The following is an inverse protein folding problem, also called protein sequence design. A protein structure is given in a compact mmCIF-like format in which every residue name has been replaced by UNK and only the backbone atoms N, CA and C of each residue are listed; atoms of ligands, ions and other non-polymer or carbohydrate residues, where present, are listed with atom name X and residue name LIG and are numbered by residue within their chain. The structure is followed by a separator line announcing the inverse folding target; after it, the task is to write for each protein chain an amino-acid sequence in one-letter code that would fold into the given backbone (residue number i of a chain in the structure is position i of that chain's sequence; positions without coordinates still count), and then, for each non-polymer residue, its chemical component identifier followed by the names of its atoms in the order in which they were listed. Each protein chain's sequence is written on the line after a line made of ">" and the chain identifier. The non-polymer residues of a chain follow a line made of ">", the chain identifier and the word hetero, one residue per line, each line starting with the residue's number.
data_IF_070343339579
#
_entry.id   IF_070343339579
#
_cell.length_a   1.000
_cell.length_b   1.000
_cell.length_c   1.000
_cell.angle_alpha   90.00
_cell.angle_beta   90.00
_cell.angle_gamma   90.00
#
_symmetry.space_group_name_H-M   'P 1'
#
loop_
_entity.id
_entity.type
_entity.pdbx_description
1 polymer ?
#
# COMPACT_ATOMS: atom_id res chain seq x y z
N UNK A 1 -10.25 -11.10 -32.53
CA UNK A 1 -11.18 -11.22 -31.33
C UNK A 1 -11.15 -11.75 -29.54
N UNK A 2 -9.66 -11.83 -28.60
CA UNK A 2 -9.39 -12.20 -27.77
C UNK A 2 -8.14 -12.16 -27.53
N UNK A 3 -7.84 -11.54 -26.39
CA UNK A 3 -6.04 -12.04 -25.95
C UNK A 3 -5.70 -10.57 -25.93
N UNK A 4 -5.49 -9.72 -25.17
CA UNK A 4 -4.72 -8.88 -24.07
C UNK A 4 -4.57 -7.86 -23.19
N UNK A 5 -6.08 -8.04 -22.69
CA UNK A 5 -6.33 -7.11 -21.61
C UNK A 5 -5.67 -8.10 -19.94
N UNK A 6 -5.48 -9.10 -20.35
CA UNK A 6 -4.58 -9.74 -19.26
C UNK A 6 -3.28 -9.55 -18.88
N UNK A 7 -2.55 -8.86 -19.29
CA UNK A 7 -1.37 -8.35 -18.86
C UNK A 7 -1.27 -7.45 -18.52
N UNK A 8 -2.85 -6.58 -18.36
CA UNK A 8 -2.50 -5.42 -17.43
C UNK A 8 -2.91 -5.76 -15.88
N UNK A 9 -2.55 -7.07 -15.52
CA UNK A 9 -3.03 -7.49 -14.08
C UNK A 9 -1.60 -8.06 -13.20
N UNK A 10 -0.55 -7.92 -14.00
CA UNK A 10 0.58 -8.44 -12.80
C UNK A 10 1.20 -6.97 -12.85
N UNK A 11 0.71 -6.93 -11.57
CA UNK A 11 0.90 -5.45 -10.40
C UNK A 11 2.45 -5.33 -10.89
N UNK A 12 2.74 -4.01 -10.73
CA UNK A 12 4.45 -3.86 -11.08
C UNK A 12 4.89 -4.78 -9.35
N UNK A 13 6.03 -5.14 -9.52
CA UNK A 13 6.04 -6.20 -8.28
C UNK A 13 6.20 -4.63 -7.04
N UNK A 14 6.63 -3.64 -7.04
CA UNK A 14 5.58 -2.95 -5.95
C UNK A 14 4.47 -2.47 -5.31
N UNK A 15 3.29 -2.62 -6.79
CA UNK A 15 2.48 -2.38 -5.81
C UNK A 15 1.77 -4.07 -5.70
N UNK A 16 2.36 -4.94 -5.94
CA UNK A 16 2.24 -6.45 -5.24
C UNK A 16 2.72 -6.51 -3.98
N UNK A 17 3.74 -5.98 -3.39
CA UNK A 17 4.39 -5.10 -2.44
C UNK A 17 3.16 -4.30 -1.44
N UNK A 18 2.62 -3.39 -1.80
CA UNK A 18 1.65 -2.57 -1.28
C UNK A 18 0.55 -3.02 -0.75
N UNK A 19 -0.03 -4.22 -1.85
CA UNK A 19 -1.33 -5.04 -1.72
C UNK A 19 -1.32 -6.26 -0.63
N UNK A 20 -0.20 -6.79 -0.13
CA UNK A 20 0.74 -7.50 0.44
C UNK A 20 0.25 -6.66 1.87
N UNK A 21 0.72 -5.80 2.34
CA UNK A 21 1.10 -5.21 3.46
C UNK A 21 -0.50 -4.68 3.58
N UNK A 22 -1.36 -4.38 2.94
CA UNK A 22 -2.88 -3.65 3.18
C UNK A 22 -3.62 -4.75 3.86
N UNK A 23 -3.25 -6.06 2.76
CA UNK A 23 -3.90 -7.17 3.00
C UNK A 23 -3.54 -7.88 4.73
N UNK A 24 -2.00 -7.77 4.70
CA UNK A 24 -1.67 -7.84 5.98
C UNK A 24 -2.42 -7.16 7.29
N UNK A 25 -2.31 -5.95 7.17
CA UNK A 25 -2.66 -5.18 7.82
C UNK A 25 -4.54 -5.60 8.05
N UNK A 26 -5.21 -5.85 6.98
CA UNK A 26 -6.51 -6.19 7.47
C UNK A 26 -7.16 -6.90 8.31
N UNK A 27 -5.94 -8.37 7.76
CA UNK A 27 -6.52 -9.55 8.59
C UNK A 27 -5.55 -9.82 9.57
N UNK A 28 -4.80 -9.03 10.12
CA UNK A 28 -4.00 -8.87 11.38
C UNK A 28 -2.71 -9.53 10.82
N UNK A 29 -1.71 -9.21 11.70
CA UNK A 29 -0.36 -9.63 11.14
C UNK A 29 -0.33 -11.09 11.90
N UNK A 30 -0.96 -10.98 13.01
CA UNK A 30 -1.12 -12.74 13.84
C UNK A 30 -1.66 -13.64 12.73
N UNK A 31 -2.65 -13.78 12.00
CA UNK A 31 -3.11 -14.24 10.67
C UNK A 31 -2.63 -14.38 9.36
N UNK A 32 -2.08 -13.44 9.22
CA UNK A 32 -1.09 -13.37 8.19
C UNK A 32 0.54 -12.45 8.14
N UNK A 33 0.96 -12.61 8.24
CA UNK A 33 2.49 -12.05 8.63
C UNK A 33 2.97 -11.96 7.43
N UNK A 34 3.34 -10.43 6.90
CA UNK A 34 3.69 -9.82 5.93
C UNK A 34 5.36 -10.42 5.97
N UNK A 35 5.79 -10.33 4.37
CA UNK A 35 6.97 -10.80 4.28
C UNK A 35 8.12 -9.93 4.66
N UNK A 36 8.96 -10.59 5.20
CA UNK A 36 10.15 -9.80 5.85
C UNK A 36 10.20 -9.01 7.39
N UNK A 37 8.41 -9.17 7.51
CA UNK A 37 8.34 -9.05 9.47
C UNK A 37 8.41 -10.03 9.99
N UNK A 38 9.46 -10.03 11.41
CA UNK A 38 9.11 -11.02 12.33
C UNK A 38 7.41 -11.02 12.89
N UNK A 39 7.33 -12.69 13.26
CA UNK A 39 5.93 -12.93 13.62
C UNK A 39 6.00 -12.68 15.28
N UNK A 40 4.70 -12.51 15.66
CA UNK A 40 4.31 -11.98 17.37
C UNK A 40 4.46 -10.36 17.15
N UNK A 41 4.47 -9.93 18.54
CA UNK A 41 4.29 -8.92 18.89
C UNK A 41 5.19 -7.15 18.20
N UNK A 42 6.04 -8.00 17.52
CA UNK A 42 6.77 -6.83 17.06
C UNK A 42 6.01 -6.87 15.27
N UNK A 43 5.43 -7.56 14.67
CA UNK A 43 4.49 -7.68 13.47
C UNK A 43 3.90 -6.80 12.88
N UNK A 44 3.10 -5.88 14.17
CA UNK A 44 2.20 -4.93 13.51
C UNK A 44 3.21 -3.58 13.37
N UNK A 45 4.16 -3.35 14.16
CA UNK A 45 4.90 -1.98 14.14
C UNK A 45 6.15 -2.46 12.78
N UNK A 46 6.53 -3.64 12.39
CA UNK A 46 7.55 -3.81 11.51
C UNK A 46 6.77 -3.94 9.90
N UNK A 47 5.65 -4.07 10.07
CA UNK A 47 4.01 -3.86 9.24
C UNK A 47 4.18 -2.42 8.68
N UNK A 48 4.20 -1.44 10.08
CA UNK A 48 3.94 -0.11 9.74
C UNK A 48 5.48 0.71 8.76
N UNK A 49 6.69 0.19 9.44
CA UNK A 49 7.70 0.43 8.73
C UNK A 49 8.22 0.29 7.53
N UNK A 50 7.76 -0.75 6.94
CA UNK A 50 8.26 -1.56 5.64
C UNK A 50 6.75 -0.70 4.75
N UNK A 51 5.60 -0.32 5.38
CA UNK A 51 4.48 0.00 4.91
C UNK A 51 4.84 2.10 4.56
N UNK A 52 5.92 2.54 5.65
CA UNK A 52 5.71 4.14 5.28
C UNK A 52 7.55 4.12 3.91
N UNK A 53 8.05 2.90 4.49
CA UNK A 53 9.18 2.88 3.26
C UNK A 53 8.38 2.44 1.97
N UNK A 54 7.93 1.76 1.62
CA UNK A 54 6.92 1.77 0.23
C UNK A 54 6.09 2.48 -0.22
N UNK A 55 5.50 3.52 0.53
CA UNK A 55 5.41 4.45 0.44
C UNK A 55 5.94 5.92 0.11
N UNK A 56 7.06 5.81 0.70
CA UNK A 56 8.30 6.59 0.12
C UNK A 56 8.77 6.44 -1.34
N UNK A 57 9.23 5.58 -1.72
CA UNK A 57 9.20 4.91 -2.56
C UNK A 57 8.38 5.05 -3.66
N UNK A 58 7.36 4.49 -3.89
CA UNK A 58 6.30 5.07 -4.49
C UNK A 58 5.97 6.83 -4.71
N UNK A 59 6.53 7.16 -3.80
CA UNK A 59 6.35 9.07 -3.76
C UNK A 59 7.48 9.39 -4.13
N UNK A 60 8.95 8.79 -4.27
CA UNK A 60 10.42 9.52 -4.64
C UNK A 60 10.35 9.81 -6.36
N UNK A 61 10.57 11.42 -6.04
CA UNK A 61 10.62 11.27 -7.71
C UNK A 61 9.29 12.27 -8.06
N UNK A 62 8.34 11.78 -7.15
CA UNK A 62 6.88 12.78 -7.93
C UNK A 62 6.60 13.82 -7.47
N UNK A 63 6.48 14.25 -8.80
CA UNK A 63 6.02 16.01 -7.95
C UNK A 63 4.79 16.19 -7.67
N UNK A 64 4.23 16.99 -6.48
CA UNK A 64 2.89 17.05 -5.88
C UNK A 64 2.37 17.77 -7.27
N UNK A 65 1.25 17.20 -7.08
CA UNK A 65 -0.04 18.17 -8.42
C UNK A 65 -0.36 19.41 -7.43
N UNK A 66 -1.09 20.25 -8.48
CA UNK A 66 -1.85 21.21 -7.97
C UNK A 66 -3.00 20.87 -7.24
N UNK A 67 -2.76 21.89 -5.77
CA UNK A 67 -3.87 21.61 -4.85
C UNK A 67 -5.61 21.49 -5.12
N UNK A 68 -6.44 21.07 -5.01
CA UNK A 68 -7.77 21.21 -4.83
C UNK A 68 -8.63 22.31 -4.67
N UNK A 69 -9.59 22.30 -4.89
CA UNK A 69 -10.38 23.18 -4.45
C UNK A 69 -10.33 22.82 -2.98
N UNK A 70 -10.56 23.80 -1.83
CA UNK A 70 -11.07 23.50 -0.57
C UNK A 70 -12.34 23.24 -0.21
N UNK A 71 -12.51 21.77 0.26
CA UNK A 71 -14.28 21.26 0.39
C UNK A 71 -14.93 22.84 0.99
N UNK A 72 -16.04 22.65 1.13
CA UNK A 72 -17.29 23.46 1.85
C UNK A 72 -17.15 22.62 3.19
N UNK A 73 -17.46 23.90 4.36
CA UNK A 73 -17.60 22.97 5.42
C UNK A 73 -18.78 22.13 5.82
N UNK A 74 -18.57 21.85 6.67
CA UNK A 74 -19.97 21.25 7.28
C UNK A 74 -20.75 21.62 7.48
N UNK A 75 -21.86 21.28 7.57
CA UNK A 75 -22.97 21.80 8.54
C UNK A 75 -22.89 21.73 9.72
N UNK A 76 -23.32 22.87 10.61
CA UNK A 76 -23.57 22.62 12.10
C UNK A 76 -24.44 22.04 12.26
#
# INVERSE_FOLDING_TARGET
>A
MNGSRASALVGSPAADAWEELVTAALLGTERRTPPGCPPGRQAPVALLDAAAVETVRRRAGLRPARAATRPEPAAA
#
